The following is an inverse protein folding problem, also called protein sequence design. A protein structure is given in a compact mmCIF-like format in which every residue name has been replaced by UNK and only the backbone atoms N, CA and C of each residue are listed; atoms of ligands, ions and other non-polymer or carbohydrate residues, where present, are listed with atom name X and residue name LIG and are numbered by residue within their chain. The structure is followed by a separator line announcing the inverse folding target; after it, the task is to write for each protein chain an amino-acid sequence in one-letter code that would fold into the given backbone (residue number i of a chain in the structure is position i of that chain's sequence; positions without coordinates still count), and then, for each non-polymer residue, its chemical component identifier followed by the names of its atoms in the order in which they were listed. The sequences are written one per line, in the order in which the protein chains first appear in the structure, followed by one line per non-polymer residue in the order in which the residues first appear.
data_IF_384608365394
#
_entry.id   IF_384608365394
#
_cell.length_a   1.000
_cell.length_b   1.000
_cell.length_c   1.000
_cell.angle_alpha   90.00
_cell.angle_beta   90.00
_cell.angle_gamma   90.00
#
_symmetry.space_group_name_H-M   'P 1'
#
loop_
_entity.id
_entity.type
_entity.pdbx_description
1 polymer ?
#
# COMPACT_ATOMS: atom_id res chain seq x y z
N UNK A 1 17.61 18.31 20.09
CA UNK A 1 18.07 17.01 19.68
C UNK A 1 17.40 15.63 20.55
N UNK A 2 16.19 15.34 20.00
CA UNK A 2 15.96 14.23 20.26
C UNK A 2 16.32 13.05 20.31
N UNK A 3 16.89 12.51 21.60
CA UNK A 3 17.59 11.21 21.02
C UNK A 3 16.93 10.06 20.36
N UNK A 4 17.61 9.47 19.18
CA UNK A 4 17.01 8.58 18.49
C UNK A 4 16.59 7.47 19.45
N UNK A 5 15.58 6.98 19.37
CA UNK A 5 14.98 5.83 20.36
C UNK A 5 15.52 4.79 19.36
N UNK A 6 16.01 3.57 20.03
CA UNK A 6 16.77 2.49 19.54
C UNK A 6 15.72 1.30 19.76
N UNK A 7 15.69 0.93 19.23
CA UNK A 7 14.42 -0.22 18.72
C UNK A 7 14.53 -1.74 18.65
N UNK A 8 15.87 -1.73 19.32
CA UNK A 8 17.22 -3.31 19.31
C UNK A 8 15.70 -4.34 19.60
N UNK A 9 14.99 -4.10 20.90
CA UNK A 9 14.01 -5.34 21.46
C UNK A 9 12.94 -5.27 20.14
N UNK A 10 12.67 -4.61 20.05
CA UNK A 10 11.55 -4.97 18.74
C UNK A 10 11.73 -4.97 17.81
N UNK A 11 12.53 -4.89 17.27
CA UNK A 11 12.91 -5.36 15.99
C UNK A 11 13.45 -6.65 15.66
N UNK A 12 14.14 -7.19 16.94
CA UNK A 12 14.61 -8.81 17.26
C UNK A 12 13.69 -9.48 17.42
N UNK A 13 12.37 -9.33 17.56
CA UNK A 13 11.10 -9.93 18.33
C UNK A 13 10.69 -9.89 17.14
N UNK A 14 10.61 -9.08 15.88
CA UNK A 14 9.64 -9.40 15.03
C UNK A 14 10.83 -10.77 13.99
N UNK A 15 9.86 -11.27 12.98
CA UNK A 15 10.34 -12.44 12.24
C UNK A 15 10.89 -11.70 10.91
N UNK A 16 11.48 -12.05 10.30
CA UNK A 16 12.03 -11.49 8.99
C UNK A 16 10.98 -11.53 7.62
N UNK A 17 11.13 -10.65 7.12
CA UNK A 17 10.15 -10.74 5.46
C UNK A 17 10.44 -11.00 5.05
N UNK A 18 9.81 -12.15 4.04
CA UNK A 18 10.32 -12.45 2.73
C UNK A 18 10.95 -11.68 2.01
N UNK A 19 12.15 -11.89 1.02
CA UNK A 19 12.66 -11.08 -0.23
C UNK A 19 11.62 -10.98 -1.12
N UNK A 20 10.95 -11.67 -1.70
CA UNK A 20 9.31 -11.24 -2.31
C UNK A 20 8.39 -11.86 -1.22
N UNK A 21 7.14 -10.42 -1.77
CA UNK A 21 5.59 -10.90 -0.97
C UNK A 21 5.16 -11.84 -1.52
N UNK A 22 5.18 -12.46 -3.11
CA UNK A 22 4.68 -13.88 -3.23
C UNK A 22 5.53 -15.12 -2.75
N UNK A 23 6.26 -14.86 -2.23
CA UNK A 23 6.99 -15.98 -1.43
C UNK A 23 6.01 -17.14 -0.23
N UNK A 24 5.01 -16.01 0.37
CA UNK A 24 4.39 -16.21 1.52
C UNK A 24 2.42 -16.28 1.04
N UNK A 25 2.34 -17.76 1.64
CA UNK A 25 0.82 -17.63 2.03
C UNK A 25 0.23 -17.51 2.43
N UNK A 26 0.96 -17.06 3.80
CA UNK A 26 0.40 -15.95 4.72
C UNK A 26 1.79 -15.42 5.63
N UNK A 27 1.17 -14.73 6.56
CA UNK A 27 2.62 -13.62 7.13
C UNK A 27 2.75 -14.21 8.29
N UNK A 28 4.27 -13.86 8.47
CA UNK A 28 5.25 -14.38 9.03
C UNK A 28 4.29 -14.10 10.64
N UNK A 29 4.08 -13.20 10.88
CA UNK A 29 3.37 -12.94 12.28
C UNK A 29 1.70 -12.64 12.02
N UNK A 30 1.06 -13.16 13.00
CA UNK A 30 -0.75 -12.26 12.66
C UNK A 30 -0.17 -10.66 13.06
N UNK A 31 -1.70 -10.79 12.79
CA UNK A 31 -1.61 -9.11 13.52
C UNK A 31 -1.81 -8.40 14.95
N UNK A 32 -2.64 -9.38 15.50
CA UNK A 32 -2.74 -9.45 17.10
C UNK A 32 -0.87 -9.94 17.84
N UNK A 33 -0.62 -10.55 17.20
CA UNK A 33 1.07 -10.60 17.98
C UNK A 33 2.01 -9.74 17.04
N UNK A 34 1.65 -8.94 16.19
CA UNK A 34 2.01 -8.03 15.93
C UNK A 34 1.68 -6.52 16.55
N UNK A 35 0.51 -6.51 16.80
CA UNK A 35 -0.35 -5.20 17.68
C UNK A 35 0.89 -5.32 19.03
N UNK A 36 0.89 -6.62 19.96
CA UNK A 36 1.81 -6.89 21.31
C UNK A 36 2.96 -6.22 20.86
N UNK A 37 3.63 -6.54 20.10
CA UNK A 37 4.79 -6.12 19.70
C UNK A 37 5.21 -4.56 19.52
N UNK A 38 4.51 -3.97 19.13
CA UNK A 38 4.59 -2.49 18.81
C UNK A 38 3.88 -1.82 19.96
N UNK A 39 3.91 -2.41 21.46
CA UNK A 39 3.24 -2.02 22.57
C UNK A 39 4.75 -1.58 23.17
N UNK A 40 5.92 -2.03 22.60
CA UNK A 40 7.38 -1.67 22.91
C UNK A 40 7.44 -0.30 22.27
N UNK A 41 6.84 0.26 21.45
CA UNK A 41 7.08 1.69 21.50
C UNK A 41 7.03 2.61 22.29
N UNK A 42 7.83 4.02 21.83
CA UNK A 42 7.08 5.11 22.84
C UNK A 42 6.05 5.49 22.35
N UNK A 43 5.05 6.46 23.28
CA UNK A 43 3.70 6.45 22.99
C UNK A 43 3.97 7.54 21.97
N UNK A 44 5.37 8.28 21.89
CA UNK A 44 5.17 9.10 20.77
C UNK A 44 5.30 8.47 19.25
N UNK A 45 5.81 7.65 19.09
CA UNK A 45 6.28 6.89 18.11
C UNK A 45 4.97 5.78 17.67
N UNK A 46 4.42 5.70 18.53
CA UNK A 46 3.11 4.70 18.26
C UNK A 46 1.82 5.94 17.76
N UNK A 47 1.94 6.59 18.14
CA UNK A 47 1.05 7.85 17.40
C UNK A 47 0.96 7.88 16.17
N UNK A 48 2.81 8.22 15.68
CA UNK A 48 2.84 8.07 14.55
C UNK A 48 2.70 6.87 13.66
N UNK A 49 2.79 5.84 14.04
CA UNK A 49 2.24 4.49 13.52
C UNK A 49 0.85 5.07 13.31
N UNK A 50 0.45 5.27 14.52
CA UNK A 50 -1.25 4.96 13.81
C UNK A 50 -2.03 5.81 13.11
N UNK A 51 -1.47 7.41 13.08
CA UNK A 51 -1.70 8.02 12.06
C UNK A 51 -1.41 7.47 10.59
N UNK A 52 -0.03 7.23 10.55
CA UNK A 52 0.55 6.10 9.14
C UNK A 52 -0.93 5.89 8.71
N UNK A 53 -1.00 4.75 9.41
CA UNK A 53 -2.18 3.66 8.89
C UNK A 53 -3.21 3.59 8.96
N UNK A 54 -3.84 4.97 9.15
CA UNK A 54 -5.10 5.82 8.81
C UNK A 54 -4.82 6.06 6.99
N UNK A 55 -3.54 6.46 6.59
CA UNK A 55 -3.10 6.85 5.07
C UNK A 55 -2.84 5.05 4.65
N UNK A 56 -2.73 3.79 5.19
CA UNK A 56 -2.09 2.91 4.81
C UNK A 56 -3.27 1.53 4.41
N UNK A 57 -4.20 1.92 5.51
CA UNK A 57 -4.71 0.41 6.11
C UNK A 57 -5.79 0.80 5.15
N UNK A 58 -6.40 -0.09 4.29
CA UNK A 58 -7.40 0.61 3.22
C UNK A 58 -8.88 0.10 4.34
N UNK A 59 -9.10 -0.94 4.98
CA UNK A 59 -10.45 -0.55 6.26
C UNK A 59 -10.29 0.23 6.83
N UNK A 60 -9.32 0.77 7.25
CA UNK A 60 -9.51 2.19 8.26
C UNK A 60 -9.97 3.69 7.21
N UNK A 61 -10.54 3.26 6.01
CA UNK A 61 -10.57 4.34 5.29
C UNK A 61 -12.24 4.34 5.13
N UNK A 62 -12.94 5.52 5.39
CA UNK A 62 -14.16 5.50 5.08
C UNK A 62 -14.88 5.26 3.49
N UNK A 63 -15.72 4.45 3.45
CA UNK A 63 -16.47 4.20 2.13
C UNK A 63 -16.54 5.28 1.08
N UNK A 64 -16.89 6.23 1.47
CA UNK A 64 -17.59 7.69 0.73
C UNK A 64 -16.38 9.15 1.15
N UNK A 65 -15.23 8.76 0.94
CA UNK A 65 -13.81 9.48 0.63
C UNK A 65 -14.53 10.70 0.27
N UNK A 66 -13.99 11.91 -0.30
CA UNK A 66 -13.52 13.17 -1.29
C UNK A 66 -12.49 13.03 -1.38
N UNK A 67 -11.94 13.24 -2.47
CA UNK A 67 -10.56 13.93 -2.90
C UNK A 67 -10.29 15.08 -1.57
N UNK A 68 -11.14 15.96 -1.40
CA UNK A 68 -10.79 17.01 -0.46
C UNK A 68 -10.72 16.70 0.96
N UNK A 69 -11.43 15.75 1.34
CA UNK A 69 -11.00 14.95 2.50
C UNK A 69 -10.15 14.59 3.09
N UNK A 70 -9.78 13.97 1.84
CA UNK A 70 -8.30 13.08 1.60
C UNK A 70 -7.20 14.20 1.59
N UNK A 71 -7.29 15.08 1.21
CA UNK A 71 -5.78 16.36 1.37
C UNK A 71 -6.43 17.13 2.40
N UNK A 72 -7.73 17.24 3.16
CA UNK A 72 -7.29 18.24 4.53
C UNK A 72 -6.60 17.20 5.77
N UNK A 73 -6.91 15.80 5.30
CA UNK A 73 -6.31 14.89 6.61
C UNK A 73 -4.77 14.80 6.38
N UNK A 74 -4.38 14.91 4.86
CA UNK A 74 -2.64 14.77 4.24
C UNK A 74 -2.03 15.99 4.66
N UNK A 75 -2.72 17.29 4.48
CA UNK A 75 -2.34 18.06 4.98
C UNK A 75 -1.89 18.26 6.76
N UNK A 76 -3.03 17.57 7.02
CA UNK A 76 -2.98 17.65 9.13
C UNK A 76 -2.11 17.08 9.44
N UNK A 77 -1.63 15.93 8.73
CA UNK A 77 -0.72 14.47 9.07
C UNK A 77 0.83 15.20 9.14
N UNK A 78 0.69 16.24 7.61
CA UNK A 78 2.38 16.91 7.69
C UNK A 78 2.42 17.99 8.49
N UNK A 79 1.55 18.76 9.22
CA UNK A 79 1.55 19.38 10.31
C UNK A 79 1.85 19.02 11.47
N UNK A 80 1.34 18.06 11.77
CA UNK A 80 1.47 17.55 13.49
C UNK A 80 2.15 16.28 13.89
N UNK A 81 2.72 15.56 12.61
CA UNK A 81 3.66 14.38 12.68
C UNK A 81 4.74 15.15 12.31
N UNK A 82 5.85 15.47 13.11
CA UNK A 82 7.34 15.75 12.79
C UNK A 82 8.36 15.05 12.59
N UNK A 83 8.05 13.42 12.72
CA UNK A 83 8.83 12.63 11.79
C UNK A 83 9.04 12.70 10.12
N UNK A 84 10.32 13.13 10.18
CA UNK A 84 10.40 13.82 8.84
C UNK A 84 10.08 12.56 7.66
N UNK A 85 10.86 10.88 8.31
CA UNK A 85 10.85 9.87 7.50
C UNK A 85 9.05 9.57 7.17
N UNK A 86 8.35 9.54 7.99
CA UNK A 86 7.04 8.97 8.12
C UNK A 86 6.06 10.00 7.10
N UNK A 87 6.89 11.35 7.14
CA UNK A 87 5.75 12.53 6.23
C UNK A 87 6.61 12.03 4.93
N UNK A 88 7.36 11.76 4.62
CA UNK A 88 8.11 11.52 2.85
C UNK A 88 7.60 10.09 2.30
N UNK A 89 7.46 9.17 3.26
CA UNK A 89 6.44 7.99 2.84
C UNK A 89 5.22 8.03 2.59
N UNK A 90 4.31 9.14 3.84
CA UNK A 90 3.29 9.41 3.13
C UNK A 90 2.91 9.93 1.83
N UNK A 91 4.12 11.06 1.70
CA UNK A 91 3.82 11.90 0.39
C UNK A 91 4.29 11.09 -0.44
N UNK A 92 5.23 10.40 -0.69
CA UNK A 92 5.50 9.11 -1.83
C UNK A 92 3.98 8.35 -2.00
N UNK A 93 3.81 7.82 -1.09
CA UNK A 93 2.30 6.98 -1.14
C UNK A 93 1.04 7.64 -1.75
N UNK A 94 1.08 9.11 -1.44
CA UNK A 94 -0.53 9.74 -1.68
C UNK A 94 0.10 10.14 -3.43
N UNK A 95 1.39 10.69 -3.70
CA UNK A 95 1.73 10.95 -4.67
C UNK A 95 1.58 9.75 -5.81
N UNK A 96 2.23 8.81 -5.54
CA UNK A 96 1.34 7.23 -6.38
C UNK A 96 -0.02 7.30 -6.65
N UNK A 97 -0.94 7.04 -5.31
CA UNK A 97 -2.68 7.53 -5.64
C UNK A 97 -2.65 8.65 -6.42
N UNK A 98 -2.11 9.61 -5.91
CA UNK A 98 -2.51 10.77 -7.33
C UNK A 98 -2.20 10.36 -8.87
N UNK A 99 -1.42 9.58 -8.91
CA UNK A 99 -0.95 9.39 -10.35
C UNK A 99 -2.11 8.29 -10.97
N UNK A 100 -2.33 7.08 -9.99
CA UNK A 100 -2.81 6.20 -10.66
C UNK A 100 -4.34 6.55 -10.70
N UNK A 101 -5.13 7.82 -10.42
CA UNK A 101 -6.54 8.41 -9.98
C UNK A 101 -6.14 8.67 -11.19
N UNK A 102 -5.12 9.74 -11.78
CA UNK A 102 -4.85 10.71 -12.94
C UNK A 102 -5.17 9.75 -14.25
N UNK A 103 -4.40 8.59 -14.36
CA UNK A 103 -4.56 7.62 -15.39
C UNK A 103 -6.01 6.67 -15.76
N UNK A 104 -6.77 6.81 -14.19
CA UNK A 104 -7.65 6.43 -14.52
C UNK A 104 -9.20 7.41 -15.27
N UNK A 105 -8.89 8.92 -14.46
CA UNK A 105 -9.59 10.02 -14.89
C UNK A 105 -9.48 10.12 -16.59
N UNK A 106 -8.55 9.84 -16.63
CA UNK A 106 -7.55 9.55 -18.07
C UNK A 106 -8.55 9.00 -19.20
N UNK A 107 -8.30 7.65 -18.76
CA UNK A 107 -9.06 6.88 -19.44
C UNK A 107 -10.46 6.93 -19.60
N UNK A 108 -11.72 7.62 -18.06
CA UNK A 108 -12.88 7.59 -18.82
C UNK A 108 -12.92 8.75 -19.00
N UNK A 109 -12.48 9.57 -19.44
CA UNK A 109 -12.52 11.14 -20.13
C UNK A 109 -12.97 12.26 -19.11
N UNK A 110 -12.49 12.05 -18.11
CA UNK A 110 -12.78 12.68 -17.20
C UNK A 110 -11.62 13.76 -17.16
N UNK A 111 -11.42 14.84 -16.38
CA UNK A 111 -10.82 15.95 -14.92
C UNK A 111 -9.75 15.48 -14.72
N UNK A 112 -8.53 16.20 -14.86
CA UNK A 112 -7.71 15.41 -13.90
C UNK A 112 -8.09 15.48 -12.23
N UNK A 113 -7.36 14.97 -11.85
CA UNK A 113 -7.86 14.63 -10.00
C UNK A 113 -7.44 15.66 -9.40
N UNK A 114 -8.16 16.15 -8.31
CA UNK A 114 -7.84 16.82 -7.15
C UNK A 114 -6.44 15.70 -6.36
N UNK A 115 -5.48 16.25 -6.39
CA UNK A 115 -4.21 15.78 -5.72
C UNK A 115 -3.48 15.91 -4.84
N UNK A 116 -2.07 15.70 -4.54
CA UNK A 116 -1.34 16.08 -3.67
C UNK A 116 -0.38 17.03 -4.57
N UNK A 117 0.20 18.17 -4.08
CA UNK A 117 1.05 18.87 -4.32
C UNK A 117 2.55 18.31 -4.43
N UNK A 118 3.37 18.95 -5.66
CA UNK A 118 3.26 19.42 -6.86
C UNK A 118 2.96 18.43 -7.70
N UNK A 119 2.69 17.05 -7.63
CA UNK A 119 2.36 16.11 -8.43
C UNK A 119 0.85 16.39 -9.34
N UNK A 120 -0.08 16.91 -8.58
CA UNK A 120 -1.21 17.20 -9.09
C UNK A 120 -1.08 18.53 -10.23
N UNK A 121 -0.28 19.18 -9.76
CA UNK A 121 0.14 20.12 -10.53
C UNK A 121 1.03 19.71 -12.09
N UNK A 122 1.52 19.47 -11.99
CA UNK A 122 2.53 18.87 -12.94
C UNK A 122 1.83 17.71 -13.86
N UNK A 123 0.75 16.96 -13.38
CA UNK A 123 -0.27 15.96 -14.15
C UNK A 123 -1.10 17.07 -15.01
N UNK A 124 -2.17 17.97 -13.67
CA UNK A 124 -3.27 18.70 -14.56
C UNK A 124 -2.45 19.52 -15.84
N UNK A 125 -1.30 20.43 -15.65
CA UNK A 125 -0.17 20.46 -16.62
C UNK A 125 -0.02 20.07 -18.06
N UNK A 126 0.02 18.77 -17.76
CA UNK A 126 0.66 17.97 -18.96
C UNK A 126 -0.45 16.46 -18.95
N UNK A 127 -1.45 17.35 -18.66
CA UNK A 127 -2.96 16.36 -19.09
C UNK A 127 -2.73 15.54 -20.29
N UNK A 128 -2.59 15.90 -21.49
CA UNK A 128 -2.10 15.14 -22.68
C UNK A 128 -0.69 14.45 -23.29
N UNK A 129 0.07 14.59 -22.05
CA UNK A 129 0.90 13.73 -22.49
C UNK A 129 0.96 12.07 -21.76
N UNK A 130 1.76 11.55 -22.66
CA UNK A 130 1.42 10.02 -22.34
C UNK A 130 1.55 9.52 -20.60
N UNK A 131 2.47 10.34 -19.77
CA UNK A 131 3.28 10.22 -19.00
C UNK A 131 3.37 11.48 -17.85
N UNK A 132 1.96 12.21 -18.15
CA UNK A 132 2.02 13.22 -17.57
C UNK A 132 3.25 14.10 -17.46
N UNK A 133 4.51 13.52 -18.04
CA UNK A 133 5.80 14.30 -18.21
C UNK A 133 6.78 13.84 -16.62
N UNK A 134 5.78 12.59 -16.12
CA UNK A 134 6.52 12.18 -15.02
C UNK A 134 7.70 10.92 -15.08
N UNK A 135 7.99 10.81 -16.55
CA UNK A 135 8.82 9.60 -16.71
C UNK A 135 10.40 9.54 -16.16
N UNK A 136 10.68 10.14 -15.83
CA UNK A 136 12.09 10.61 -15.07
C UNK A 136 12.11 10.14 -13.89
N UNK A 137 10.66 10.56 -12.99
CA UNK A 137 10.89 10.41 -11.59
C UNK A 137 10.08 8.59 -11.51
N UNK A 138 9.32 8.44 -12.32
CA UNK A 138 7.71 7.75 -12.40
C UNK A 138 7.84 6.63 -13.86
N UNK A 139 8.90 6.06 -14.03
CA UNK A 139 9.33 5.83 -15.26
C UNK A 139 8.47 4.30 -15.68
N UNK A 140 7.36 3.82 -14.59
CA UNK A 140 6.33 3.02 -14.76
C UNK A 140 4.60 3.77 -15.08
N UNK A 141 4.86 4.43 -14.97
CA UNK A 141 3.34 5.51 -15.85
C UNK A 141 3.23 4.74 -16.91
N UNK A 142 3.84 4.85 -17.69
CA UNK A 142 3.90 4.52 -19.17
C UNK A 142 2.96 3.19 -19.10
N UNK A 143 3.73 2.27 -18.39
CA UNK A 143 3.38 0.19 -18.21
C UNK A 143 1.96 0.50 -17.34
N UNK A 144 1.82 1.30 -16.35
CA UNK A 144 0.62 1.49 -15.80
C UNK A 144 -0.81 1.74 -16.35
N UNK A 145 0.00 2.79 -17.39
CA UNK A 145 -1.46 3.13 -18.35
C UNK A 145 -1.91 2.02 -19.50
N UNK A 146 -1.11 1.34 -19.73
CA UNK A 146 -1.10 0.27 -20.81
C UNK A 146 -1.71 -1.14 -19.89
N UNK A 147 -1.49 -0.94 -18.89
CA UNK A 147 -2.25 -2.32 -18.10
C UNK A 147 -3.86 -2.22 -17.98
N UNK A 148 -3.81 -0.53 -17.78
CA UNK A 148 -4.89 -0.56 -16.52
C UNK A 148 -6.12 0.00 -18.24
N UNK A 149 -5.48 -0.12 -19.11
CA UNK A 149 -6.23 -0.32 -20.65
C UNK A 149 -6.52 -1.74 -21.23
N UNK A 150 -5.90 -2.86 -20.37
CA UNK A 150 -5.76 -4.11 -20.68
C UNK A 150 -7.27 -4.46 -19.38
N UNK A 151 -7.45 -5.66 -19.65
CA UNK A 151 -8.85 -6.62 -18.75
C UNK A 151 -8.29 -7.45 -17.94
N UNK A 152 -6.82 -7.05 -17.21
CA UNK A 152 -6.45 -8.19 -16.40
C UNK A 152 -6.05 -7.25 -14.56
N UNK A 153 -7.37 -6.62 -14.44
CA UNK A 153 -7.11 -5.72 -13.03
C UNK A 153 -6.21 -6.80 -11.96
N UNK A 154 -6.01 -7.87 -12.05
CA UNK A 154 -5.29 -8.61 -10.78
C UNK A 154 -3.51 -8.16 -11.41
N UNK A 155 -3.01 -8.41 -12.57
CA UNK A 155 -2.05 -7.71 -13.16
C UNK A 155 -1.57 -6.14 -12.23
N UNK A 156 -2.35 -5.37 -12.46
CA UNK A 156 -2.13 -3.80 -12.36
C UNK A 156 -2.07 -3.98 -10.48
N UNK A 157 -2.77 -5.04 -9.77
CA UNK A 157 -2.86 -4.63 -8.50
C UNK A 157 -1.53 -5.48 -7.84
N UNK A 158 -0.95 -6.51 -8.63
CA UNK A 158 0.29 -7.18 -8.32
C UNK A 158 1.20 -6.18 -9.01
N UNK A 159 1.24 -5.74 -9.87
CA UNK A 159 2.53 -4.39 -9.91
C UNK A 159 2.36 -3.12 -9.11
N UNK A 160 1.30 -2.52 -8.85
CA UNK A 160 1.48 -1.93 -7.39
C UNK A 160 1.91 -2.18 -6.53
N UNK A 161 1.62 -3.44 -5.93
CA UNK A 161 2.33 -3.96 -4.75
C UNK A 161 3.68 -4.51 -4.55
N UNK A 162 4.34 -4.34 -5.82
CA UNK A 162 5.86 -4.79 -6.59
C UNK A 162 6.34 -3.12 -6.67
N UNK A 163 5.74 -2.43 -6.92
CA UNK A 163 6.46 -1.17 -6.75
C UNK A 163 6.79 -0.33 -5.64
N UNK A 164 5.51 -0.57 -4.88
CA UNK A 164 5.40 -0.04 -3.21
C UNK A 164 6.56 -1.13 -2.76
N UNK A 165 6.36 -2.70 -2.67
CA UNK A 165 7.68 -3.50 -2.16
C UNK A 165 8.75 -2.89 -2.66
N UNK A 166 9.33 -2.80 -3.97
CA UNK A 166 10.85 -2.28 -4.21
C UNK A 166 11.34 -1.28 -3.41
N UNK A 167 10.70 -0.38 -3.31
CA UNK A 167 11.32 0.92 -2.90
C UNK A 167 10.78 0.40 -1.33
N UNK A 168 10.35 0.21 -1.07
CA UNK A 168 10.18 -0.30 0.88
C UNK A 168 11.93 -0.95 1.19
N UNK A 169 12.12 -2.11 0.60
CA UNK A 169 12.41 -3.07 0.55
C UNK A 169 14.57 -2.40 0.55
N UNK A 170 14.64 -1.36 -0.06
CA UNK A 170 15.76 -0.55 -0.52
C UNK A 170 15.75 0.32 0.17
N UNK A 171 14.73 1.19 0.61
CA UNK A 171 15.11 2.27 1.86
C UNK A 171 14.98 1.20 3.04
N UNK A 172 14.98 -0.21 3.04
CA UNK A 172 14.71 -0.89 4.65
C UNK A 172 16.16 -1.39 4.44
N UNK A 173 17.61 -1.04 3.46
CA UNK A 173 18.90 -1.56 4.04
C UNK A 173 19.31 -0.61 4.54
N UNK A 174 19.12 0.50 4.43
CA UNK A 174 19.74 1.41 5.32
C UNK A 174 19.25 1.83 6.53
N UNK A 175 18.19 0.99 6.82
CA UNK A 175 17.45 1.58 8.53
C UNK A 175 17.14 -0.08 9.09
N UNK A 176 18.36 0.25 10.11
CA UNK A 176 18.16 -1.21 10.91
C UNK A 176 17.26 -1.05 12.29
N UNK A 177 17.73 -0.61 13.14
CA UNK A 177 17.25 -0.22 14.72
C UNK A 177 16.63 0.87 15.27
N UNK A 178 16.56 2.06 14.10
CA UNK A 178 15.58 3.10 14.21
C UNK A 178 13.95 2.88 14.41
N UNK A 179 13.63 3.83 14.78
CA UNK A 179 11.88 3.89 14.11
C UNK A 179 11.57 4.13 12.71
N UNK A 180 12.06 4.00 11.89
CA UNK A 180 12.51 4.18 10.38
C UNK A 180 12.30 2.57 9.81
N UNK A 181 12.78 1.62 10.74
CA UNK A 181 12.93 0.15 10.87
C UNK A 181 11.79 -0.20 10.49
N UNK A 182 10.81 0.13 11.88
CA UNK A 182 10.06 -0.26 12.31
C UNK A 182 8.73 0.55 11.52
N UNK A 183 8.95 0.96 11.37
CA UNK A 183 7.65 1.56 9.97
C UNK A 183 7.92 1.24 8.86
N UNK A 184 9.26 0.84 7.95
CA UNK A 184 9.38 -0.41 6.98
C UNK A 184 8.89 -1.71 7.06
N UNK A 185 8.97 -1.79 8.48
CA UNK A 185 8.55 -3.62 8.36
C UNK A 185 7.62 -3.15 8.49
N UNK A 186 6.44 -2.24 8.81
CA UNK A 186 5.08 -2.20 9.28
C UNK A 186 4.65 -2.11 7.74
N UNK A 187 4.77 -1.55 7.06
CA UNK A 187 4.66 -1.43 5.78
C UNK A 187 4.83 -2.15 4.57
N UNK A 188 5.56 -2.85 4.82
CA UNK A 188 6.16 -4.29 4.09
C UNK A 188 5.38 -5.29 4.55
N UNK A 189 4.70 -5.27 5.57
CA UNK A 189 4.26 -6.43 6.07
C UNK A 189 2.88 -6.41 6.01
N UNK A 190 2.08 -5.00 5.74
CA UNK A 190 1.15 -4.85 5.41
C UNK A 190 0.77 -5.19 3.74
N UNK A 191 2.08 -4.80 2.94
CA UNK A 191 1.59 -5.66 1.42
C UNK A 191 1.70 -6.99 1.33
N UNK A 192 2.40 -7.52 2.42
CA UNK A 192 2.67 -9.22 2.41
C UNK A 192 0.79 -9.42 3.35
N UNK A 193 0.40 -8.84 4.28
CA UNK A 193 -1.09 -9.25 4.83
C UNK A 193 -2.10 -9.22 3.69
N UNK A 194 -1.96 -7.96 2.61
CA UNK A 194 -2.92 -7.74 1.89
C UNK A 194 -2.91 -8.54 0.17
N UNK A 195 -1.66 -9.04 0.16
CA UNK A 195 -1.68 -10.07 -0.97
C UNK A 195 -1.73 -11.25 -0.47
N UNK A 196 -1.28 -11.75 0.88
CA UNK A 196 -2.23 -13.34 1.18
C UNK A 196 -3.71 -13.35 1.53
N UNK A 197 -4.10 -12.21 2.09
CA UNK A 197 -5.98 -12.06 2.17
C UNK A 197 -6.50 -12.66 0.92
N UNK A 198 -6.03 -11.96 -0.19
CA UNK A 198 -6.60 -11.88 -1.52
C UNK A 198 -6.74 -13.00 -2.46
N UNK A 199 -5.32 -13.96 -2.00
CA UNK A 199 -5.10 -15.41 -2.73
C UNK A 199 -5.72 -16.22 -1.91
N UNK A 200 -6.29 -15.90 -0.13
CA UNK A 200 -7.06 -17.02 0.61
C UNK A 200 -9.00 -16.62 -0.12
N UNK A 201 -9.02 -14.90 -0.37
CA UNK A 201 -10.13 -15.07 -1.06
C UNK A 201 -10.51 -16.13 -2.35
N UNK A 202 -9.61 -15.44 -3.48
CA UNK A 202 -9.32 -16.64 -4.11
C UNK A 202 -9.36 -17.87 -3.97
N UNK A 203 -9.03 -18.38 -3.71
CA UNK A 203 -8.55 -19.78 -2.84
C UNK A 203 -9.84 -20.37 -2.54
N UNK A 204 -10.52 -19.86 -1.58
CA UNK A 204 -11.79 -19.85 -0.86
C UNK A 204 -12.61 -19.75 -1.90
N UNK A 205 -13.08 -19.11 -3.16
CA UNK A 205 -14.10 -18.80 -3.98
C UNK A 205 -13.86 -19.87 -5.35
N UNK A 206 -12.59 -19.94 -5.24
CA UNK A 206 -12.40 -21.53 -6.39
C UNK A 206 -12.95 -22.59 -5.58
N UNK A 207 -12.36 -22.78 -4.35
CA UNK A 207 -13.11 -24.30 -3.62
C UNK A 207 -14.55 -24.29 -3.64
N UNK A 208 -15.42 -22.97 -2.97
CA UNK A 208 -16.77 -23.11 -3.16
C UNK A 208 -17.46 -23.45 -4.81
N UNK A 209 -16.83 -22.88 -5.86
CA UNK A 209 -16.77 -23.14 -6.83
C UNK A 209 -17.04 -24.55 -7.09
N UNK A 210 -15.82 -25.87 -7.01
CA UNK A 210 -15.51 -26.49 -7.26
C UNK A 210 -16.27 -27.63 -6.50
N UNK A 211 -16.64 -27.53 -5.21
CA UNK A 211 -18.05 -28.23 -4.52
C UNK A 211 -19.41 -27.38 -5.20
N UNK A 212 -19.52 -27.14 -5.43
CA UNK A 212 -20.61 -26.80 -6.26
C UNK A 212 -20.52 -27.23 -7.79
N UNK A 213 -19.52 -27.49 -8.36
CA UNK A 213 -19.46 -28.18 -9.57
C UNK A 213 -19.75 -29.61 -9.22
N UNK A 214 -18.87 -30.05 -8.36
CA UNK A 214 -19.11 -31.68 -7.92
C UNK A 214 -20.47 -32.02 -7.19
N UNK A 215 -20.85 -30.95 -6.54
CA UNK A 215 -22.27 -31.30 -6.02
C UNK A 215 -23.62 -31.38 -7.25
N UNK A 216 -22.75 -30.57 -8.40
CA UNK A 216 -24.12 -30.37 -9.76
C UNK A 216 -24.02 -31.89 -10.55
N UNK A 217 -22.53 -32.32 -10.46
CA UNK A 217 -22.49 -33.63 -11.75
C UNK A 217 -22.54 -34.96 -10.33
N UNK A 218 -23.00 -34.71 -9.29
CA UNK A 218 -23.37 -36.20 -8.02
C UNK A 218 -24.94 -35.89 -8.43
N UNK A 219 -25.61 -34.43 -8.39
CA UNK A 219 -26.99 -34.78 -8.93
C UNK A 219 -27.44 -34.92 -10.04
N UNK A 220 -27.12 -34.66 -10.95
CA UNK A 220 -26.65 -35.36 -12.15
C UNK A 220 -26.91 -36.96 -12.68
N UNK A 221 -25.71 -37.86 -11.56
CA UNK A 221 -25.68 -38.92 -12.05
C UNK A 221 -26.73 -39.82 -11.31
N UNK A 222 -27.37 -39.20 -10.40
CA UNK A 222 -28.56 -39.90 -9.62
C UNK A 222 -30.15 -39.70 -9.59
N UNK A 223 -30.24 -38.59 -10.93
CA UNK A 223 -31.54 -38.27 -11.40
C UNK A 223 -31.45 -39.16 -12.70
#
# INVERSE_FOLDING_TARGET
MLLRTNYYTLIGSLPALPRSFEQLDRVPISPLKLDERLKMLEPHDARVIDEMSNFLVWERQPLEQTDEAILRRYDKFNREVDNRFARELISHTMAIRTIFAALRCRRLQLAPPQGVAPIAAQIAKNWNHADFRLGAQYPWVIEVDRQLNGDAPFDLERMRIELAWRRLHRLAEEHYFSFDAVVLYLMRWELVYRWTQRDADVGQRKFEQLVTDAMGEFANMFG
#
